data_IF_836078321045
#
_entry.id   IF_836078321045
#
_cell.length_a   1.000
_cell.length_b   1.000
_cell.length_c   1.000
_cell.angle_alpha   90.00
_cell.angle_beta   90.00
_cell.angle_gamma   90.00
#
_symmetry.space_group_name_H-M   'P 1'
#
loop_
_entity.id
_entity.type
_entity.pdbx_description
1 polymer ?
#
# COMPACT_ATOMS: atom_id res chain seq x y z
N UNK A 1 8.27 8.47 2.97
CA UNK A 1 7.62 7.34 3.55
C UNK A 1 6.99 7.12 2.60
N UNK A 2 7.10 5.48 1.82
CA UNK A 2 5.87 4.90 0.81
C UNK A 2 4.88 4.51 1.53
N UNK A 3 3.60 4.44 0.86
CA UNK A 3 2.41 3.83 1.43
C UNK A 3 2.79 2.41 1.91
N UNK A 4 3.34 1.69 1.12
CA UNK A 4 3.69 0.11 1.80
C UNK A 4 4.49 0.26 3.00
N UNK A 5 5.75 1.26 3.44
CA UNK A 5 6.47 1.21 4.39
C UNK A 5 5.86 1.42 5.73
N UNK A 6 4.89 2.75 5.16
CA UNK A 6 3.82 3.07 6.48
C UNK A 6 3.17 2.04 6.87
N UNK A 7 2.55 1.19 6.47
CA UNK A 7 1.79 0.14 6.52
C UNK A 7 2.46 -1.19 7.31
N UNK A 8 3.92 -1.33 6.64
CA UNK A 8 4.24 -2.28 7.46
C UNK A 8 5.04 -1.82 8.68
N UNK A 9 5.37 -0.42 8.88
CA UNK A 9 5.30 0.14 10.45
C UNK A 9 4.76 -0.09 11.66
N UNK A 10 3.53 0.77 10.84
CA UNK A 10 1.75 0.13 11.66
C UNK A 10 2.10 -1.21 12.39
N UNK A 11 2.39 -2.25 11.52
CA UNK A 11 2.79 -3.61 12.59
C UNK A 11 3.69 -4.01 12.86
N UNK A 12 4.95 -2.86 13.00
CA UNK A 12 6.06 -3.62 13.14
C UNK A 12 6.83 -4.31 12.85
N UNK A 13 6.80 -4.36 11.84
CA UNK A 13 7.41 -5.79 10.83
C UNK A 13 8.46 -4.87 9.99
N UNK A 14 9.63 -6.04 10.01
CA UNK A 14 11.07 -5.64 9.06
C UNK A 14 10.67 -5.74 7.91
N UNK A 15 11.41 -5.94 6.95
CA UNK A 15 11.48 -6.30 5.06
C UNK A 15 11.14 -7.78 4.92
N UNK A 16 12.18 -8.28 5.93
CA UNK A 16 12.26 -9.84 5.99
C UNK A 16 11.20 -10.33 6.20
N UNK A 17 10.79 -9.75 7.53
CA UNK A 17 9.27 -10.40 8.37
C UNK A 17 7.88 -9.89 7.05
N UNK A 18 8.03 -9.33 6.45
CA UNK A 18 7.10 -8.75 5.64
C UNK A 18 6.79 -9.43 4.65
N UNK A 19 7.96 -10.10 3.69
CA UNK A 19 8.36 -10.69 2.71
C UNK A 19 8.27 -12.41 2.96
N UNK A 20 8.50 -12.56 4.16
CA UNK A 20 8.14 -13.93 4.87
C UNK A 20 7.15 -14.25 4.70
N UNK A 21 5.87 -12.90 5.29
CA UNK A 21 4.15 -13.08 5.61
C UNK A 21 3.28 -13.05 4.30
N UNK A 22 4.02 -12.47 3.37
CA UNK A 22 3.15 -12.29 2.29
C UNK A 22 3.97 -13.11 0.91
N UNK A 23 4.69 -13.75 1.35
CA UNK A 23 5.69 -15.42 0.35
C UNK A 23 5.72 -14.58 -0.96
N UNK A 24 6.86 -13.09 -0.50
CA UNK A 24 7.35 -12.30 -1.53
C UNK A 24 8.36 -12.00 -1.18
N UNK A 25 9.85 -11.84 -2.30
CA UNK A 25 10.84 -11.73 -1.99
C UNK A 25 11.14 -10.26 -1.24
N UNK A 26 11.96 -10.22 -0.25
CA UNK A 26 12.55 -8.74 0.14
C UNK A 26 13.07 -7.78 -0.83
N UNK A 27 13.64 -8.29 -2.19
CA UNK A 27 13.86 -7.46 -3.10
C UNK A 27 12.83 -7.11 -3.80
N UNK A 28 12.12 -7.92 -3.91
CA UNK A 28 10.08 -7.06 -4.58
C UNK A 28 9.84 -5.58 -3.60
N UNK A 29 9.79 -6.48 -2.51
CA UNK A 29 9.26 -5.70 -1.41
C UNK A 29 10.13 -3.98 -1.18
N UNK A 30 11.19 -3.79 -1.37
CA UNK A 30 12.01 -2.90 -1.16
C UNK A 30 11.94 -2.36 -2.63
N UNK A 31 11.39 -2.84 -3.95
CA UNK A 31 11.07 -2.36 -4.99
C UNK A 31 10.00 -1.38 -5.04
N UNK A 32 8.36 -2.12 -4.37
CA UNK A 32 7.72 -1.82 -4.49
C UNK A 32 7.87 -0.42 -3.05
N UNK A 33 8.63 -0.54 -2.21
CA UNK A 33 8.78 0.64 -1.25
C UNK A 33 9.74 1.81 -1.84
N UNK A 34 10.62 1.27 -2.73
CA UNK A 34 11.09 2.65 -3.84
C UNK A 34 9.87 3.21 -5.04
N UNK A 35 8.36 2.80 -4.92
CA UNK A 35 7.94 3.55 -5.61
C UNK A 35 7.54 2.37 -6.88
N UNK A 36 7.74 1.54 -6.86
CA UNK A 36 6.99 0.67 -8.39
C UNK A 36 5.40 -0.12 -7.30
N UNK A 37 4.31 0.25 -8.04
CA UNK A 37 2.96 -0.89 -7.86
C UNK A 37 3.16 -1.89 -7.66
N UNK A 38 2.91 -2.45 -6.88
CA UNK A 38 2.63 -4.01 -6.98
C UNK A 38 1.65 -4.41 -7.70
N UNK A 39 1.08 -5.37 -8.30
CA UNK A 39 -0.12 -5.62 -9.37
C UNK A 39 -0.11 -7.61 -9.05
N UNK A 40 -1.38 -8.02 -9.62
CA UNK A 40 -1.90 -9.45 -9.77
C UNK A 40 -1.56 -10.03 -8.67
N UNK A 41 -0.14 -10.92 -8.17
CA UNK A 41 -0.64 -12.04 -7.07
C UNK A 41 0.13 -11.22 -5.74
N UNK A 42 1.38 -10.29 -6.40
CA UNK A 42 2.03 -9.37 -5.37
C UNK A 42 0.90 -8.53 -4.94
N UNK A 43 -0.12 -7.76 -5.04
CA UNK A 43 -1.26 -6.67 -4.80
C UNK A 43 -1.75 -7.37 -3.75
N UNK A 44 -2.26 -8.60 -3.83
CA UNK A 44 -3.23 -9.71 -3.29
C UNK A 44 -2.30 -9.89 -2.12
N UNK A 45 -1.39 -10.49 -1.94
CA UNK A 45 -0.46 -11.45 -1.36
C UNK A 45 0.03 -10.13 -0.06
N UNK A 46 0.17 -8.76 -0.30
CA UNK A 46 0.41 -7.88 0.30
C UNK A 46 -0.13 -7.25 1.41
N UNK A 47 -1.88 -7.31 0.50
CA UNK A 47 -3.00 -6.64 1.14
C UNK A 47 -3.21 -7.35 2.14
N UNK A 48 -3.48 -9.11 1.94
CA UNK A 48 -3.73 -9.77 3.02
C UNK A 48 -2.30 -9.77 4.13
N UNK A 49 -1.79 -9.79 3.41
CA UNK A 49 -0.17 -9.73 4.93
C UNK A 49 -0.27 -8.78 5.44
N UNK A 50 -0.86 -7.71 5.09
CA UNK A 50 -0.75 -6.33 5.53
C UNK A 50 -2.09 -5.75 6.31
N UNK A 51 -3.49 -7.05 6.29
CA UNK A 51 -4.41 -7.48 6.43
C UNK A 51 -5.09 -5.54 6.35
N UNK A 52 -5.48 -5.25 4.66
CA UNK A 52 -5.77 -4.30 4.57
C UNK A 52 -6.39 -4.84 2.90
N UNK A 53 -7.28 -3.85 2.19
CA UNK A 53 -7.78 -3.78 1.34
C UNK A 53 -6.49 -3.22 0.09
N UNK A 54 -6.95 -4.10 -1.34
CA UNK A 54 -5.66 -4.02 -2.11
C UNK A 54 -5.95 -2.38 -2.97
N UNK A 55 -7.87 -1.67 -2.38
CA UNK A 55 -7.73 -0.18 -2.94
C UNK A 55 -6.72 0.46 -1.91
N UNK A 56 -5.82 0.45 -0.68
CA UNK A 56 -4.72 0.90 0.06
C UNK A 56 -3.42 1.33 -0.86
N UNK A 57 -3.51 0.12 -1.80
CA UNK A 57 -2.64 0.64 -2.94
C UNK A 57 -2.56 0.98 -4.21
N UNK A 58 -3.82 1.62 -4.41
CA UNK A 58 -3.98 2.06 -5.36
C UNK A 58 -3.64 3.64 -5.61
N UNK A 59 -3.23 4.64 -6.57
CA UNK A 59 -3.06 5.68 -6.30
C UNK A 59 -4.17 6.57 -6.52
N UNK A 60 -5.21 6.41 -5.94
CA UNK A 60 -6.13 7.49 -5.94
C UNK A 60 -6.77 7.78 -4.14
N UNK A 61 -5.16 8.55 -3.97
CA UNK A 61 -5.69 9.77 -3.09
C UNK A 61 -6.72 10.52 -3.88
N UNK A 62 -7.78 10.27 -4.02
CA UNK A 62 -8.91 11.49 -3.93
C UNK A 62 -8.81 12.39 -2.71
N UNK A 63 -8.05 13.34 -3.05
CA UNK A 63 -8.41 14.93 -1.70
C UNK A 63 -9.83 14.88 -1.38
N UNK A 64 -10.67 14.21 -0.33
CA UNK A 64 -11.71 14.61 0.32
C UNK A 64 -11.72 16.21 0.56
N UNK A 65 -11.81 17.08 -0.57
CA UNK A 65 -12.16 18.39 -0.22
C UNK A 65 -13.66 18.36 -1.54
N UNK A 66 -14.15 17.48 -1.47
CA UNK A 66 -16.02 17.70 -1.44
C UNK A 66 -16.45 19.47 -0.78
N UNK A 67 -15.98 20.34 -0.91
CA UNK A 67 -16.17 21.19 0.00
C UNK A 67 -15.92 22.59 -0.98
N UNK A 68 -16.85 22.21 -2.08
CA UNK A 68 -17.60 23.47 -2.45
C UNK A 68 -18.39 23.04 -3.87
N UNK A 69 -19.53 22.92 -3.51
CA UNK A 69 -20.60 23.02 -4.04
C UNK A 69 -21.23 24.36 -3.66
N UNK A 70 -20.17 25.46 -4.62
CA UNK A 70 -20.60 27.07 -4.90
C UNK A 70 -20.86 26.80 -6.26
N UNK A 71 -21.20 26.46 -7.26
CA UNK A 71 -22.16 27.32 -8.40
C UNK A 71 -23.73 26.46 -8.49
N UNK A 72 -24.52 26.42 -7.89
CA UNK A 72 -26.00 26.82 -7.77
C UNK A 72 -25.90 28.05 -7.01
N UNK A 73 -26.13 29.11 -7.38
CA UNK A 73 -27.08 30.10 -7.24
C UNK A 73 -26.86 31.18 -8.35
#
# INVERSE_FOLDING_TARGET
>A
MNKLQSLREKLNLTQEELAQKSNISVRTIQRIEAGQSPKGYTLRALAQALNVEESEFSAYDIPLESENLRWIK
#
